data_IF_822284293509
#
_entry.id   IF_822284293509
#
_cell.length_a   1.000
_cell.length_b   1.000
_cell.length_c   1.000
_cell.angle_alpha   90.00
_cell.angle_beta   90.00
_cell.angle_gamma   90.00
#
_symmetry.space_group_name_H-M   'P 1'
#
loop_
_entity.id
_entity.type
_entity.pdbx_description
1 polymer ?
#
# COMPACT_ATOMS: atom_id res chain seq x y z
N UNK A 1 8.06 29.26 0.14
CA UNK A 1 8.25 28.05 0.95
C UNK A 1 9.87 27.26 0.19
N UNK A 2 10.39 26.93 -0.20
CA UNK A 2 11.65 26.47 -1.20
C UNK A 2 11.55 24.95 -0.41
N UNK A 3 11.33 24.22 -1.43
CA UNK A 3 10.93 22.52 -1.58
C UNK A 3 12.43 22.28 -2.14
N UNK A 4 13.06 21.49 -0.91
CA UNK A 4 14.64 21.15 -2.15
C UNK A 4 14.25 19.85 -3.00
N UNK A 5 14.81 20.06 -4.02
CA UNK A 5 14.95 19.08 -5.46
C UNK A 5 15.09 18.06 -5.05
N UNK A 6 13.52 17.21 -5.62
CA UNK A 6 13.16 16.13 -5.16
C UNK A 6 13.39 14.74 -5.85
N UNK A 7 14.62 15.19 -6.52
CA UNK A 7 14.66 13.93 -7.48
C UNK A 7 15.52 12.43 -6.91
N UNK A 8 16.22 12.36 -5.79
CA UNK A 8 16.19 11.41 -5.02
C UNK A 8 15.02 11.23 -4.08
N UNK A 9 14.25 11.89 -3.12
CA UNK A 9 13.48 11.58 -2.72
C UNK A 9 12.30 10.65 -3.42
N UNK A 10 12.02 11.59 -4.60
CA UNK A 10 10.81 10.93 -5.39
C UNK A 10 11.11 9.40 -6.04
N UNK A 11 12.33 9.43 -6.55
CA UNK A 11 13.08 7.79 -6.68
C UNK A 11 12.72 7.31 -5.31
N UNK A 12 13.19 7.32 -4.41
CA UNK A 12 12.63 6.57 -3.18
C UNK A 12 11.54 6.04 -2.76
N UNK A 13 10.76 7.00 -2.51
CA UNK A 13 9.18 7.18 -2.37
C UNK A 13 8.77 5.93 -3.63
N UNK A 14 9.26 6.09 -5.29
CA UNK A 14 8.93 5.66 -6.40
C UNK A 14 9.06 3.85 -5.81
N UNK A 15 10.50 3.67 -5.58
CA UNK A 15 10.75 2.64 -5.27
C UNK A 15 10.35 1.60 -4.23
N UNK A 16 9.55 2.25 -2.95
CA UNK A 16 8.90 2.01 -1.62
C UNK A 16 7.42 1.48 -2.29
N UNK A 17 6.75 2.55 -3.06
CA UNK A 17 5.93 2.07 -3.24
C UNK A 17 5.52 0.61 -4.17
N UNK A 18 6.47 1.02 -5.41
CA UNK A 18 6.36 -0.34 -6.14
C UNK A 18 6.85 -1.86 -5.61
N UNK A 19 7.74 -1.60 -3.99
CA UNK A 19 8.15 -2.90 -3.39
C UNK A 19 6.41 -2.97 -2.49
N UNK A 20 6.08 -2.49 -1.74
CA UNK A 20 4.61 -2.46 -1.22
C UNK A 20 3.42 -3.15 -2.33
N UNK A 21 3.49 -2.61 -3.27
CA UNK A 21 2.54 -3.15 -4.09
C UNK A 21 2.63 -4.70 -4.74
N UNK A 22 3.79 -5.21 -4.98
CA UNK A 22 4.62 -6.25 -5.34
C UNK A 22 4.58 -7.32 -4.08
N UNK A 23 4.60 -7.22 -2.78
CA UNK A 23 4.47 -7.46 -1.96
C UNK A 23 3.32 -8.21 -1.32
N UNK A 24 2.45 -6.91 -1.55
CA UNK A 24 0.81 -7.46 -1.45
C UNK A 24 0.23 -7.81 -2.54
N UNK A 25 0.56 -8.04 -3.74
CA UNK A 25 0.26 -8.54 -5.36
C UNK A 25 1.33 -8.94 -5.37
N UNK A 26 1.72 -10.37 -5.36
CA UNK A 26 3.08 -10.87 -5.98
C UNK A 26 2.29 -11.27 -7.90
N UNK A 27 1.29 -12.04 -7.93
CA UNK A 27 1.10 -11.88 -9.18
C UNK A 27 -0.02 -10.96 -9.44
N UNK A 28 -0.27 -10.78 -10.91
CA UNK A 28 -1.12 -9.61 -11.66
C UNK A 28 -0.92 -8.31 -11.15
N UNK A 29 0.05 -7.70 -10.63
CA UNK A 29 0.37 -6.76 -9.24
C UNK A 29 -0.48 -5.23 -9.75
N UNK A 30 -0.43 -4.70 -10.83
CA UNK A 30 -0.85 -3.91 -11.78
C UNK A 30 -2.70 -4.10 -11.71
N UNK A 31 -3.00 -5.49 -12.54
CA UNK A 31 -4.26 -5.42 -12.77
C UNK A 31 -5.14 -5.58 -10.95
N UNK A 32 -4.31 -6.10 -9.77
CA UNK A 32 -5.34 -6.27 -8.41
C UNK A 32 -5.00 -4.61 -7.27
N UNK A 33 -3.98 -3.72 -8.33
CA UNK A 33 -3.94 -2.54 -7.93
C UNK A 33 -5.33 -1.39 -8.41
N UNK A 34 -5.33 -2.29 -9.70
CA UNK A 34 -6.44 -1.50 -10.61
C UNK A 34 -7.93 -1.78 -10.01
N UNK A 35 -8.02 -2.95 -9.62
CA UNK A 35 -9.53 -3.61 -8.89
C UNK A 35 -9.70 -2.28 -7.73
N UNK A 36 -8.24 -2.11 -6.59
CA UNK A 36 -8.78 -1.83 -5.41
C UNK A 36 -8.89 -0.06 -5.60
N UNK A 37 -8.08 0.34 -6.39
CA UNK A 37 -7.99 1.92 -6.33
C UNK A 37 -8.11 2.50 -7.50
N UNK A 38 -9.11 1.73 -8.25
CA UNK A 38 -9.32 2.39 -10.00
C UNK A 38 -8.25 3.04 -11.04
N UNK A 39 -7.05 2.93 -10.53
CA UNK A 39 -5.77 3.79 -11.24
C UNK A 39 -5.61 2.79 -12.39
N UNK A 40 -5.35 3.69 -13.34
CA UNK A 40 -5.43 2.33 -14.92
C UNK A 40 -4.22 1.35 -14.78
N UNK A 41 -4.61 0.49 -15.11
CA UNK A 41 -3.48 -0.80 -15.03
C UNK A 41 -2.02 -0.30 -15.84
N UNK A 42 -2.06 0.55 -16.90
CA UNK A 42 -0.98 1.19 -17.53
C UNK A 42 -0.10 1.91 -17.05
N UNK A 43 -1.18 2.74 -16.19
CA UNK A 43 0.03 3.41 -14.95
C UNK A 43 0.76 2.95 -14.72
N UNK A 44 0.29 2.25 -13.54
CA UNK A 44 0.90 1.32 -12.78
C UNK A 44 1.86 -0.03 -13.23
N UNK A 45 1.63 0.11 -14.44
CA UNK A 45 3.10 -1.39 -15.25
C UNK A 45 3.98 -0.08 -15.59
N UNK A 46 3.83 1.26 -15.68
CA UNK A 46 4.93 2.44 -15.66
C UNK A 46 5.51 2.50 -14.76
N UNK A 47 5.29 2.28 -13.19
CA UNK A 47 5.60 2.62 -11.92
C UNK A 47 6.59 1.38 -11.78
N UNK A 48 5.73 0.20 -11.85
CA UNK A 48 6.55 -1.30 -11.59
C UNK A 48 7.95 -1.38 -12.61
N UNK A 49 7.47 -0.68 -13.79
CA UNK A 49 8.51 -0.84 -14.72
C UNK A 49 9.68 0.94 -14.74
N UNK A 50 9.79 1.06 -13.36
CA UNK A 50 10.32 2.65 -13.33
C UNK A 50 10.43 3.49 -14.49
N UNK A 51 9.50 3.54 -15.48
CA UNK A 51 9.60 4.69 -16.35
C UNK A 51 8.52 5.95 -15.85
N UNK A 52 7.64 6.03 -14.63
CA UNK A 52 7.53 6.97 -14.31
C UNK A 52 7.04 6.54 -12.39
N UNK A 53 7.36 7.82 -11.94
CA UNK A 53 6.82 8.01 -10.33
C UNK A 53 5.47 8.35 -10.37
N UNK A 54 4.69 7.48 -8.99
CA UNK A 54 3.55 7.97 -8.85
C UNK A 54 3.48 9.20 -8.22
N UNK A 55 2.56 10.56 -8.73
CA UNK A 55 2.35 11.73 -8.33
C UNK A 55 1.54 12.14 -6.91
N UNK A 56 1.30 12.54 -6.57
CA UNK A 56 0.64 13.14 -4.96
C UNK A 56 -0.93 12.47 -5.30
N UNK A 57 -1.37 12.98 -5.71
CA UNK A 57 -2.85 12.63 -5.94
C UNK A 57 -3.43 10.95 -5.93
N UNK A 58 -2.28 10.10 -6.70
CA UNK A 58 -2.16 8.95 -6.84
C UNK A 58 -1.66 8.32 -5.46
N UNK A 59 -0.41 9.04 -4.62
CA UNK A 59 -0.26 8.85 -3.35
C UNK A 59 -1.62 8.95 -2.46
N UNK A 60 -2.38 9.71 -2.38
CA UNK A 60 -3.85 10.31 -1.53
C UNK A 60 -4.34 8.84 -1.83
N UNK A 61 -4.70 8.37 -3.21
CA UNK A 61 -5.64 7.42 -3.64
C UNK A 61 -4.80 6.06 -2.69
N UNK A 62 -3.87 6.17 -2.79
CA UNK A 62 -3.14 4.69 -2.45
C UNK A 62 -3.06 4.70 -1.05
N UNK A 63 -3.04 5.60 -0.16
CA UNK A 63 -3.20 5.56 0.96
C UNK A 63 -4.40 5.69 1.98
N UNK A 64 -5.32 6.34 0.83
CA UNK A 64 -6.79 6.01 1.21
C UNK A 64 -7.46 4.39 1.23
N UNK A 65 -6.40 3.56 0.55
CA UNK A 65 -6.93 2.10 -0.16
C UNK A 65 -6.61 1.91 0.83
N UNK A 66 -5.03 1.79 0.97
CA UNK A 66 -3.94 0.34 2.13
C UNK A 66 -3.57 1.01 2.98
N UNK A 67 -4.36 2.33 3.23
CA UNK A 67 -4.16 3.03 4.74
C UNK A 67 -2.47 2.99 5.03
N UNK A 68 -2.50 2.72 6.54
CA UNK A 68 -0.92 3.46 7.27
C UNK A 68 -0.03 2.74 7.33
N UNK A 69 0.02 1.25 6.42
CA UNK A 69 0.39 0.02 6.35
C UNK A 69 1.46 0.58 4.92
N UNK A 70 0.60 1.26 3.86
CA UNK A 70 1.22 1.53 2.80
C UNK A 70 2.44 2.85 2.93
N UNK A 71 1.84 3.81 3.83
CA UNK A 71 2.39 5.01 4.35
C UNK A 71 3.55 4.77 5.16
N UNK A 72 3.37 3.97 5.64
CA UNK A 72 5.32 3.32 6.75
C UNK A 72 6.00 3.00 5.59
N UNK A 73 5.49 1.92 4.48
CA UNK A 73 6.21 1.02 3.36
C UNK A 73 7.02 2.53 2.94
N UNK A 74 6.22 3.37 2.44
CA UNK A 74 7.04 4.74 1.34
C UNK A 74 7.44 5.77 2.18
N UNK A 75 7.20 6.06 3.51
CA UNK A 75 8.36 6.83 4.48
C UNK A 75 9.94 6.05 4.89
N UNK A 76 10.88 7.22 4.16
CA UNK A 76 11.90 6.69 4.86
C UNK A 76 12.30 5.96 6.24
N UNK A 77 11.79 7.26 6.92
CA UNK A 77 11.90 7.07 8.73
C UNK A 77 10.64 7.71 8.86
N UNK A 78 9.78 6.84 9.16
CA UNK A 78 8.51 6.77 9.65
C UNK A 78 8.46 7.19 11.01
N UNK A 79 7.43 8.26 11.43
CA UNK A 79 7.82 8.65 13.09
C UNK A 79 6.97 7.72 13.86
N UNK A 80 7.25 8.05 14.67
CA UNK A 80 6.73 6.71 15.82
C UNK A 80 5.18 6.50 15.77
N UNK A 81 4.23 7.78 15.50
CA UNK A 81 2.64 7.66 15.50
C UNK A 81 2.68 6.88 14.42
N UNK A 82 3.26 6.91 13.42
CA UNK A 82 2.82 6.43 11.93
C UNK A 82 2.87 5.05 12.42
N UNK A 83 3.77 4.54 12.37
CA UNK A 83 4.80 2.94 13.22
C UNK A 83 3.48 2.49 13.96
N UNK A 84 2.86 2.93 14.98
CA UNK A 84 2.23 2.89 15.57
C UNK A 84 0.72 2.60 15.13
N UNK A 85 0.59 3.03 14.05
CA UNK A 85 -1.06 3.16 13.22
C UNK A 85 -0.56 2.02 12.48
N UNK A 86 0.28 1.49 11.70
CA UNK A 86 0.39 0.97 11.07
C UNK A 86 0.30 -0.96 11.80
N UNK A 87 1.06 -0.57 12.93
CA UNK A 87 0.62 -1.81 14.02
C UNK A 87 -1.00 -1.76 14.22
N UNK A 88 -1.43 -0.82 14.10
CA UNK A 88 -2.43 -1.12 14.85
C UNK A 88 -3.88 -1.64 13.48
N UNK A 89 -3.64 -0.90 12.52
CA UNK A 89 -4.18 -1.47 11.30
C UNK A 89 -4.02 -2.71 11.00
N UNK A 90 -2.14 -3.47 11.06
CA UNK A 90 -2.28 -4.29 10.62
C UNK A 90 -3.20 -5.96 12.15
N UNK A 91 -3.16 -5.36 13.20
CA UNK A 91 -3.61 -5.89 14.01
C UNK A 91 -5.40 -6.03 14.19
N UNK A 92 -5.79 -5.05 13.53
CA UNK A 92 -7.55 -5.20 13.22
C UNK A 92 -7.73 -6.36 11.48
N UNK A 93 -6.86 -6.12 11.02
CA UNK A 93 -7.16 -6.76 9.82
C UNK A 93 -6.87 -8.58 10.41
N UNK A 94 -5.80 -9.09 10.69
CA UNK A 94 -5.56 -9.96 11.19
C UNK A 94 -6.85 -10.62 12.30
N UNK A 95 -7.16 -10.07 13.19
CA UNK A 95 -8.31 -10.20 13.93
C UNK A 95 -9.51 -10.18 13.34
N UNK A 96 -10.03 -9.63 12.43
CA UNK A 96 -11.26 -9.72 11.32
C UNK A 96 -10.79 -11.20 10.80
N UNK A 97 -9.65 -11.13 10.64
CA UNK A 97 -9.89 -12.85 9.79
C UNK A 97 -9.87 -14.07 10.70
N UNK A 98 -9.12 -13.75 12.05
CA UNK A 98 -9.34 -15.14 13.36
C UNK A 98 -10.92 -15.15 13.12
N UNK A 99 -11.88 -14.02 13.44
CA UNK A 99 -12.95 -13.62 13.71
C UNK A 99 -13.96 -14.59 12.28
N UNK A 100 -13.59 -14.01 11.43
CA UNK A 100 -14.65 -14.79 10.07
C UNK A 100 -14.21 -16.03 9.92
N UNK A 101 -12.85 -16.73 10.14
CA UNK A 101 -12.19 -18.09 10.32
C UNK A 101 -12.84 -18.43 11.40
N UNK A 102 -12.78 -18.15 12.42
CA UNK A 102 -14.09 -18.84 13.77
C UNK A 102 -15.35 -19.01 13.33
N UNK A 103 -16.04 -18.17 12.75
CA UNK A 103 -17.87 -18.26 12.64
C UNK A 103 -17.63 -19.39 11.37
N UNK A 104 -16.49 -19.57 10.50
CA UNK A 104 -16.88 -20.33 9.50
C UNK A 104 -16.61 -21.99 10.19
N UNK A 105 -16.24 -21.97 11.26
CA UNK A 105 -15.61 -23.26 11.65
C UNK A 105 -17.04 -24.02 12.78
N UNK A 106 -17.74 -22.70 13.30
CA UNK A 106 -18.55 -22.92 14.05
C UNK A 106 -20.06 -23.52 13.47
N UNK A 107 -20.47 -22.81 11.49
CA UNK A 107 -21.02 -23.09 11.24
C UNK A 107 -21.01 -24.36 10.44
N UNK A 108 -19.94 -24.99 10.40
CA UNK A 108 -19.74 -25.76 9.61
C UNK A 108 -19.39 -27.01 10.64
N UNK A 109 -20.07 -26.80 12.07
CA UNK A 109 -19.99 -27.91 13.06
C UNK A 109 -21.89 -28.09 13.67
N UNK A 110 -22.35 -26.78 13.07
CA UNK A 110 -23.98 -27.50 13.03
C UNK A 110 -24.95 -28.55 12.06
#
# INVERSE_FOLDING_TARGET
MNFPKVGGAQIEVADGVCAFLRARYPDKTAANVHADTGIRVKTVEKWLAKVSAPGAAHLVVLVTVYGPEFLCAVTRDPPPWLTAAGRAARRAEVTAQIDELVAELEDGRA
#
